data_IF_023755843535
#
_entry.id   IF_023755843535
#
_cell.length_a   1.000
_cell.length_b   1.000
_cell.length_c   1.000
_cell.angle_alpha   90.00
_cell.angle_beta   90.00
_cell.angle_gamma   90.00
#
_symmetry.space_group_name_H-M   'P 1'
#
loop_
_entity.id
_entity.type
_entity.pdbx_description
1 polymer ?
#
# COMPACT_ATOMS: atom_id res chain seq x y z
N UNK A 1 -18.80 2.05 15.98
CA UNK A 1 -18.40 3.10 14.54
C UNK A 1 -17.27 1.85 14.16
N UNK A 2 -17.30 1.91 12.84
CA UNK A 2 -15.94 1.09 12.26
C UNK A 2 -15.21 1.86 11.88
N UNK A 3 -13.98 1.90 12.55
CA UNK A 3 -12.57 2.76 12.17
C UNK A 3 -11.84 1.77 11.15
N UNK A 4 -11.92 1.87 10.06
CA UNK A 4 -11.54 1.37 8.93
C UNK A 4 -9.95 1.89 9.30
N UNK A 5 -9.74 0.89 9.74
CA UNK A 5 -7.88 1.90 9.99
C UNK A 5 -7.30 1.66 8.92
N UNK A 6 -6.88 2.88 8.45
CA UNK A 6 -5.76 3.10 7.54
C UNK A 6 -4.57 3.24 7.95
N UNK A 7 -3.93 1.59 8.02
CA UNK A 7 -2.39 2.04 8.43
C UNK A 7 -1.03 1.71 7.11
N UNK A 8 -0.18 3.05 7.62
CA UNK A 8 0.60 3.34 6.92
C UNK A 8 2.01 2.31 7.12
N UNK A 9 2.56 2.25 6.21
CA UNK A 9 4.43 1.29 6.34
C UNK A 9 5.41 2.34 6.97
N UNK A 10 5.94 2.81 7.89
CA UNK A 10 7.19 3.50 8.02
C UNK A 10 8.45 2.43 7.23
N UNK A 11 8.79 3.73 5.91
CA UNK A 11 9.67 3.51 5.29
C UNK A 11 11.46 2.74 5.59
N UNK A 12 11.33 3.55 6.81
CA UNK A 12 12.78 3.05 7.73
C UNK A 12 12.82 1.71 7.81
N UNK A 13 12.24 1.90 9.00
CA UNK A 13 12.00 0.47 10.19
C UNK A 13 10.87 -0.59 9.47
N UNK A 14 9.63 -0.34 8.48
CA UNK A 14 8.73 -0.65 7.89
C UNK A 14 7.96 -1.29 9.21
N UNK A 15 8.04 -0.68 10.61
CA UNK A 15 6.66 -0.82 11.25
C UNK A 15 5.35 -0.08 10.87
N UNK A 16 4.24 -0.81 11.30
CA UNK A 16 3.02 -0.02 11.12
C UNK A 16 2.44 0.58 11.55
N UNK A 17 2.14 2.05 10.98
CA UNK A 17 1.76 3.20 11.66
C UNK A 17 0.51 4.02 11.64
N UNK A 18 -0.47 3.94 12.99
CA UNK A 18 -1.49 4.95 12.64
C UNK A 18 -1.74 6.39 12.43
N UNK A 19 -1.87 6.81 11.09
CA UNK A 19 -1.89 8.40 10.57
C UNK A 19 -2.68 8.95 11.76
N UNK A 20 -3.68 8.30 12.75
CA UNK A 20 -4.66 8.78 13.35
C UNK A 20 -3.62 9.40 15.18
N UNK A 21 -3.17 8.29 15.08
CA UNK A 21 -2.29 8.18 16.41
C UNK A 21 -0.94 9.39 16.37
N UNK A 22 -0.14 8.92 15.27
CA UNK A 22 0.84 10.23 15.22
C UNK A 22 0.94 11.39 14.16
N UNK A 23 1.50 12.31 14.69
CA UNK A 23 1.53 13.52 14.26
C UNK A 23 2.85 13.70 13.24
N UNK A 24 3.53 12.54 13.57
CA UNK A 24 4.98 12.47 12.79
C UNK A 24 5.19 11.71 11.59
N UNK A 25 5.07 12.82 10.27
CA UNK A 25 4.76 12.86 9.07
C UNK A 25 5.95 13.63 8.31
N UNK A 26 6.02 13.33 7.37
CA UNK A 26 6.61 14.30 5.89
C UNK A 26 5.97 14.05 5.11
N UNK A 27 6.00 15.29 4.13
CA UNK A 27 6.12 15.52 2.67
C UNK A 27 7.19 15.22 2.25
N UNK A 28 7.18 14.13 0.71
CA UNK A 28 7.96 14.19 0.00
C UNK A 28 8.12 13.70 -1.29
N UNK A 29 7.98 14.63 -2.47
CA UNK A 29 7.39 14.38 -3.73
C UNK A 29 5.48 14.45 -3.76
N UNK A 30 4.74 15.13 -3.02
CA UNK A 30 3.45 15.14 -3.27
C UNK A 30 2.85 13.92 -2.56
N UNK A 31 3.82 12.75 -1.59
CA UNK A 31 3.24 12.32 -0.72
C UNK A 31 3.24 12.07 0.67
N UNK A 32 2.72 12.15 1.49
CA UNK A 32 2.65 11.80 2.59
C UNK A 32 3.63 10.39 3.54
N UNK A 33 4.11 10.90 4.01
CA UNK A 33 5.46 8.92 4.60
C UNK A 33 4.90 9.51 6.42
N UNK A 34 4.23 8.45 7.01
CA UNK A 34 4.08 8.61 8.54
C UNK A 34 5.60 7.73 9.42
N UNK A 35 5.82 8.20 9.72
CA UNK A 35 7.06 7.32 10.74
C UNK A 35 6.32 7.11 12.67
N UNK A 36 7.12 6.35 12.93
CA UNK A 36 6.96 5.94 13.92
C UNK A 36 7.65 6.00 14.91
N UNK A 37 8.53 7.08 14.44
CA UNK A 37 9.47 8.04 15.35
C UNK A 37 10.00 9.18 14.98
N UNK A 38 10.17 10.27 15.46
CA UNK A 38 11.17 11.13 14.94
C UNK A 38 12.48 10.57 14.82
N UNK A 39 13.42 9.68 14.82
CA UNK A 39 14.30 9.12 14.37
C UNK A 39 14.44 8.88 12.98
N UNK A 40 13.19 8.47 12.83
CA UNK A 40 12.85 7.68 11.46
C UNK A 40 12.74 8.91 10.59
N UNK A 41 11.87 9.60 11.21
CA UNK A 41 11.66 10.70 10.26
C UNK A 41 12.78 11.40 9.59
N UNK A 42 13.70 11.52 10.80
CA UNK A 42 15.12 12.52 10.48
C UNK A 42 16.17 11.65 9.50
N UNK A 43 15.73 10.37 9.58
CA UNK A 43 16.71 9.42 9.00
C UNK A 43 15.95 9.55 7.20
N UNK A 44 14.72 9.79 7.38
CA UNK A 44 14.32 9.53 6.24
C UNK A 44 14.89 10.73 5.54
N UNK A 45 14.63 12.11 6.07
CA UNK A 45 14.77 13.62 5.58
C UNK A 45 16.04 13.51 5.12
N UNK A 46 17.15 12.96 5.98
CA UNK A 46 18.97 12.63 5.51
C UNK A 46 19.17 12.17 4.06
N UNK A 47 18.45 11.18 3.45
CA UNK A 47 18.79 10.63 2.27
C UNK A 47 17.08 9.57 2.31
N UNK A 48 16.38 10.67 1.62
CA UNK A 48 14.42 9.91 1.45
C UNK A 48 14.64 9.14 -0.08
N UNK A 49 15.77 9.14 -1.42
CA UNK A 49 15.86 8.45 -1.83
C UNK A 49 16.42 6.95 -1.55
N UNK A 50 17.21 6.73 -0.76
CA UNK A 50 17.45 5.03 -0.34
C UNK A 50 16.13 4.25 0.16
N UNK A 51 15.04 5.14 0.98
CA UNK A 51 14.08 4.34 1.49
C UNK A 51 13.12 4.05 0.49
N UNK A 52 12.76 5.10 -0.52
CA UNK A 52 11.67 5.68 -1.40
C UNK A 52 12.26 4.74 -2.57
N UNK A 53 11.37 3.36 -2.97
CA UNK A 53 12.12 2.34 -4.33
C UNK A 53 10.87 3.54 -5.00
N UNK A 54 11.37 3.61 -6.37
CA UNK A 54 10.92 3.76 -7.71
C UNK A 54 9.26 2.83 -7.62
N UNK A 55 7.98 3.50 -7.92
CA UNK A 55 7.48 2.60 -8.19
C UNK A 55 7.98 1.82 -9.12
N UNK A 56 7.47 0.36 -9.01
CA UNK A 56 8.50 -1.33 -10.26
C UNK A 56 7.61 -0.73 -11.13
N UNK A 57 8.11 -1.45 -12.35
CA UNK A 57 6.78 -2.05 -13.61
C UNK A 57 5.69 -2.82 -13.07
N UNK A 58 5.91 -3.73 -11.94
CA UNK A 58 4.97 -4.34 -11.74
C UNK A 58 3.72 -3.40 -10.80
N UNK A 59 4.66 -2.53 -10.21
CA UNK A 59 3.52 -1.47 -9.31
C UNK A 59 2.29 -0.75 -10.54
N UNK A 60 3.59 -0.41 -11.44
CA UNK A 60 2.52 0.59 -12.11
C UNK A 60 1.40 -0.25 -13.42
N UNK A 61 2.26 -1.79 -13.58
CA UNK A 61 1.48 -2.61 -14.16
C UNK A 61 0.33 -2.78 -13.52
N UNK A 62 0.04 -3.13 -12.02
CA UNK A 62 -0.74 -3.65 -11.30
C UNK A 62 -1.90 -2.61 -10.84
N UNK A 63 -1.73 -1.16 -11.30
CA UNK A 63 -2.43 0.00 -11.17
C UNK A 63 -3.25 0.02 -12.26
N UNK A 64 -2.83 -0.15 -13.60
CA UNK A 64 -3.65 -0.08 -14.44
C UNK A 64 -4.02 -1.45 -14.68
N UNK A 65 -4.60 -2.14 -14.36
CA UNK A 65 -5.09 -3.34 -14.00
C UNK A 65 -6.49 -3.59 -12.96
N UNK A 66 -6.16 -2.68 -12.13
CA UNK A 66 -7.07 -2.28 -11.01
C UNK A 66 -8.05 -1.41 -11.66
N UNK A 67 -7.14 -0.52 -12.35
CA UNK A 67 -8.78 0.68 -13.21
C UNK A 67 -9.09 -0.11 -14.13
N UNK A 68 -8.84 -0.90 -15.40
CA UNK A 68 -9.31 -1.63 -16.02
C UNK A 68 -10.46 -2.58 -15.52
N UNK A 69 -9.92 -3.07 -14.36
CA UNK A 69 -10.67 -4.03 -14.00
C UNK A 69 -12.46 -3.37 -13.14
N UNK A 70 -12.04 -2.02 -13.10
CA UNK A 70 -13.17 -1.76 -11.84
C UNK A 70 -13.98 -0.62 -13.22
N UNK A 71 -13.13 -0.51 -13.92
CA UNK A 71 -14.23 -0.03 -15.36
C UNK A 71 -15.21 -0.80 -15.98
N UNK A 72 -14.59 -2.16 -16.08
CA UNK A 72 -15.30 -3.08 -16.39
C UNK A 72 -16.09 -4.54 -15.88
N UNK A 73 -15.88 -4.23 -14.40
CA UNK A 73 -16.44 -4.99 -13.09
C UNK A 73 -16.57 -4.38 -11.85
N UNK A 74 -17.04 -3.25 -11.86
CA UNK A 74 -16.83 -2.64 -10.82
C UNK A 74 -16.31 -3.10 -9.55
N UNK A 75 -16.76 -2.27 -8.18
CA UNK A 75 -15.89 -2.22 -7.10
C UNK A 75 -15.80 -4.05 -6.31
N UNK A 76 -16.99 -5.11 -6.47
CA UNK A 76 -17.12 -6.78 -6.69
C UNK A 76 -15.84 -7.20 -7.64
N UNK A 77 -15.14 -7.12 -8.91
CA UNK A 77 -14.64 -7.47 -9.56
C UNK A 77 -15.33 -9.15 -10.68
N UNK A 78 -14.53 -9.18 -11.31
CA UNK A 78 -15.45 -10.20 -12.01
C UNK A 78 -15.48 -11.44 -11.25
N UNK A 79 -16.59 -12.85 -10.96
CA UNK A 79 -16.74 -13.84 -11.00
C UNK A 79 -16.15 -14.55 -11.03
N UNK A 80 -15.18 -15.59 -10.07
CA UNK A 80 -14.77 -17.02 -11.04
C UNK A 80 -15.41 -17.93 -11.69
N UNK A 81 -15.41 -18.03 -13.00
CA UNK A 81 -16.38 -19.19 -13.59
C UNK A 81 -15.24 -19.97 -13.78
N UNK A 82 -14.25 -20.48 -13.62
CA UNK A 82 -13.56 -21.26 -13.86
C UNK A 82 -13.30 -22.37 -13.05
N UNK A 83 -13.72 -24.04 -13.07
CA UNK A 83 -13.63 -25.16 -12.61
C UNK A 83 -12.37 -25.21 -12.90
N UNK A 84 -11.53 -24.98 -12.41
CA UNK A 84 -9.86 -25.38 -13.10
C UNK A 84 -9.06 -25.12 -11.78
N UNK A 85 -8.88 -26.68 -11.70
CA UNK A 85 -8.16 -26.67 -10.02
C UNK A 85 -6.77 -25.71 -10.10
N UNK A 86 -7.48 -24.96 -8.73
CA UNK A 86 -5.94 -23.78 -8.26
C UNK A 86 -5.16 -24.50 -7.34
N UNK A 87 -3.90 -23.78 -7.07
CA UNK A 87 -3.17 -24.18 -6.13
C UNK A 87 -3.26 -25.51 -4.75
N UNK A 88 -3.00 -26.32 -5.01
CA UNK A 88 -3.19 -27.03 -3.73
C UNK A 88 -3.49 -26.25 -2.22
N UNK A 89 -4.71 -25.62 -1.69
CA UNK A 89 -5.37 -24.70 -0.60
C UNK A 89 -6.14 -23.68 -1.14
N UNK A 90 -6.34 -23.47 -2.40
CA UNK A 90 -7.32 -21.94 -2.61
C UNK A 90 -8.45 -22.71 -2.75
N UNK A 91 -9.17 -22.55 -1.66
CA UNK A 91 -10.81 -22.70 -2.06
C UNK A 91 -11.31 -21.34 -2.13
N UNK A 92 -11.22 -20.63 -3.40
CA UNK A 92 -12.52 -19.56 -3.48
C UNK A 92 -13.74 -19.91 -3.32
N UNK A 93 -14.48 -19.10 -1.98
CA UNK A 93 -15.77 -19.49 -1.82
C UNK A 93 -17.16 -19.37 -3.21
#
# INVERSE_FOLDING_TARGET
MRVSETRFIDPVCFMSVNPQETDIYADYKGEHYFFCAEGCKQRFLADPTKYIKPKSWWDRWLEKHIQANEEEFGPEGPECHTKILGPPGSKCS
#
